data_IF_687883624198
#
_entry.id   IF_687883624198
#
_cell.length_a   1.000
_cell.length_b   1.000
_cell.length_c   1.000
_cell.angle_alpha   90.00
_cell.angle_beta   90.00
_cell.angle_gamma   90.00
#
_symmetry.space_group_name_H-M   'P 1'
#
loop_
_entity.id
_entity.type
_entity.pdbx_description
1 polymer ?
#
# COMPACT_ATOMS: atom_id res chain seq x y z
N UNK A 1 -32.00 10.67 -22.67
CA UNK A 1 -30.72 9.80 -22.58
C UNK A 1 -29.67 10.04 -21.82
N UNK A 2 -29.27 10.79 -21.44
CA UNK A 2 -28.36 11.49 -20.48
C UNK A 2 -28.16 10.30 -19.09
N UNK A 3 -29.61 10.24 -18.72
CA UNK A 3 -29.56 9.22 -17.11
C UNK A 3 -28.81 7.93 -17.40
N UNK A 4 -28.93 7.13 -18.48
CA UNK A 4 -28.38 5.98 -18.69
C UNK A 4 -26.70 5.81 -18.31
N UNK A 5 -26.22 7.13 -18.94
CA UNK A 5 -25.01 6.97 -19.46
C UNK A 5 -23.92 7.31 -18.11
N UNK A 6 -25.05 8.58 -17.41
CA UNK A 6 -24.63 8.62 -15.55
C UNK A 6 -24.35 7.66 -14.93
N UNK A 7 -25.92 6.57 -15.20
CA UNK A 7 -25.84 5.60 -14.13
C UNK A 7 -24.84 4.60 -14.68
N UNK A 8 -24.20 4.07 -15.83
CA UNK A 8 -23.01 3.27 -16.55
C UNK A 8 -21.97 4.00 -15.72
N UNK A 9 -21.76 5.06 -15.74
CA UNK A 9 -20.61 5.40 -15.16
C UNK A 9 -20.48 5.11 -13.69
N UNK A 10 -21.45 5.56 -12.92
CA UNK A 10 -21.51 5.37 -11.68
C UNK A 10 -21.17 3.76 -10.77
N UNK A 11 -22.05 3.35 -12.12
CA UNK A 11 -21.43 1.53 -12.10
C UNK A 11 -19.95 1.43 -11.76
N UNK A 12 -19.37 1.76 -13.19
CA UNK A 12 -17.76 1.57 -13.43
C UNK A 12 -17.33 2.14 -12.29
N UNK A 13 -17.15 3.53 -11.84
CA UNK A 13 -16.73 3.73 -10.75
C UNK A 13 -16.28 3.22 -9.20
N UNK A 14 -18.05 2.75 -9.15
CA UNK A 14 -18.01 1.18 -8.19
C UNK A 14 -17.02 -0.06 -8.16
N UNK A 15 -17.12 -0.32 -9.52
CA UNK A 15 -16.50 -1.31 -9.72
C UNK A 15 -15.04 -1.01 -9.57
N UNK A 16 -14.75 -0.35 -10.14
CA UNK A 16 -13.43 0.06 -10.21
C UNK A 16 -12.96 0.49 -8.76
N UNK A 17 -13.13 1.30 -8.04
CA UNK A 17 -13.26 1.23 -6.61
C UNK A 17 -13.04 -0.24 -5.61
N UNK A 18 -14.28 -0.72 -5.99
CA UNK A 18 -14.18 -2.14 -5.14
C UNK A 18 -12.47 -3.10 -5.64
N UNK A 19 -12.41 -3.24 -7.00
CA UNK A 19 -11.33 -3.79 -7.31
C UNK A 19 -10.21 -3.54 -6.83
N UNK A 20 -9.75 -1.81 -7.28
CA UNK A 20 -8.83 -1.27 -5.92
C UNK A 20 -8.77 -1.51 -4.48
N UNK A 21 -9.69 -1.56 -4.17
CA UNK A 21 -10.05 -2.23 -2.26
C UNK A 21 -9.65 -3.59 -2.10
N UNK A 22 -9.93 -4.27 -3.60
CA UNK A 22 -9.10 -5.99 -3.27
C UNK A 22 -7.92 -5.98 -3.65
N UNK A 23 -7.42 -5.32 -4.58
CA UNK A 23 -5.72 -5.64 -4.98
C UNK A 23 -4.85 -4.46 -3.96
N UNK A 24 -5.41 -4.17 -2.94
CA UNK A 24 -4.89 -3.68 -1.76
C UNK A 24 -4.44 -5.24 -0.59
N UNK A 25 -3.56 -6.22 -1.35
CA UNK A 25 -3.39 -7.18 -0.33
C UNK A 25 -2.52 -7.52 0.74
N UNK A 26 -2.14 -5.89 1.64
CA UNK A 26 -1.23 -5.70 2.48
C UNK A 26 -2.21 -6.33 3.93
N UNK A 27 -3.24 -6.15 3.82
CA UNK A 27 -4.11 -6.56 5.32
C UNK A 27 -4.67 -8.11 5.24
N UNK A 28 -4.21 -8.47 4.18
CA UNK A 28 -5.01 -10.31 4.54
C UNK A 28 -3.88 -10.79 5.09
N UNK A 29 -4.70 -11.82 6.18
CA UNK A 29 -3.67 -12.85 6.93
C UNK A 29 -3.44 -13.64 6.15
N UNK A 30 -1.86 -14.01 5.81
CA UNK A 30 -1.35 -15.29 5.21
C UNK A 30 -1.69 -16.29 5.56
N UNK A 31 -2.47 -16.52 6.51
CA UNK A 31 -2.65 -17.90 7.27
C UNK A 31 -4.15 -18.54 7.03
N UNK A 32 -5.05 -17.36 7.27
CA UNK A 32 -6.44 -17.86 6.94
C UNK A 32 -6.86 -17.13 6.15
N UNK A 33 -6.42 -16.46 5.29
CA UNK A 33 -6.79 -15.43 3.96
C UNK A 33 -7.88 -14.55 4.91
N UNK A 34 -7.64 -14.61 6.04
CA UNK A 34 -8.71 -13.50 6.66
C UNK A 34 -8.42 -11.75 6.35
N UNK A 35 -9.30 -10.86 5.98
CA UNK A 35 -9.25 -9.51 6.06
C UNK A 35 -8.99 -8.64 7.47
N UNK A 36 -9.58 -9.15 8.25
CA UNK A 36 -9.54 -8.69 9.83
C UNK A 36 -8.57 -8.49 10.66
N UNK A 37 -7.78 -7.55 9.88
CA UNK A 37 -6.36 -7.00 10.51
C UNK A 37 -6.45 -6.55 11.16
N UNK A 38 -5.78 -6.21 12.96
CA UNK A 38 -5.32 -5.16 13.79
C UNK A 38 -3.95 -4.56 13.40
N UNK A 39 -3.70 -3.27 13.04
CA UNK A 39 -2.80 -2.68 13.04
C UNK A 39 -1.93 -2.48 14.36
N UNK A 40 -0.95 -3.52 14.57
CA UNK A 40 -0.26 -2.66 16.15
C UNK A 40 0.75 -1.85 16.05
N UNK A 41 2.16 -1.77 15.05
CA UNK A 41 2.78 -1.23 15.11
C UNK A 41 3.47 -0.84 13.78
N UNK A 42 4.47 0.56 13.66
CA UNK A 42 5.09 0.66 12.03
C UNK A 42 6.30 0.98 12.88
N UNK A 43 7.19 0.13 12.76
CA UNK A 43 8.83 0.52 12.96
C UNK A 43 9.63 0.85 11.62
N UNK A 44 10.64 1.48 11.66
CA UNK A 44 11.63 1.89 10.71
C UNK A 44 12.81 0.55 10.80
N UNK A 45 12.73 -0.46 9.62
CA UNK A 45 13.86 -1.37 9.58
C UNK A 45 14.91 -1.16 8.84
N UNK A 46 14.74 -0.44 8.20
CA UNK A 46 15.85 0.56 7.07
C UNK A 46 15.47 1.92 6.41
N UNK A 47 16.54 2.10 6.39
CA UNK A 47 16.65 3.64 6.02
C UNK A 47 17.89 3.86 4.82
N UNK A 48 17.36 3.17 3.50
CA UNK A 48 17.78 3.42 1.76
C UNK A 48 18.40 4.83 1.90
N UNK A 49 19.54 5.07 1.52
CA UNK A 49 19.69 5.87 0.87
C UNK A 49 19.82 5.81 -0.74
N UNK A 50 19.76 6.05 -1.49
CA UNK A 50 19.79 6.27 -2.90
C UNK A 50 19.82 7.57 -3.32
N UNK A 51 21.16 7.17 -3.85
CA UNK A 51 21.83 8.34 -4.53
C UNK A 51 20.80 8.26 -5.89
N UNK A 52 20.12 9.68 -6.13
CA UNK A 52 19.66 10.04 -7.42
C UNK A 52 20.38 10.70 -8.65
N UNK A 53 20.74 10.60 -9.57
CA UNK A 53 21.99 11.44 -10.30
C UNK A 53 20.92 12.27 -11.32
N UNK A 54 20.55 13.47 -10.68
CA UNK A 54 19.33 14.18 -11.47
C UNK A 54 20.36 14.50 -12.59
N UNK A 55 20.15 13.79 -14.14
CA UNK A 55 20.92 14.22 -15.49
C UNK A 55 20.21 15.65 -15.87
N UNK A 56 18.99 15.97 -15.32
CA UNK A 56 18.65 16.90 -16.06
C UNK A 56 19.38 18.71 -15.90
N UNK A 57 19.66 18.63 -15.01
CA UNK A 57 20.30 20.42 -14.43
C UNK A 57 21.68 20.18 -14.05
N UNK A 58 22.52 19.17 -14.41
CA UNK A 58 24.11 19.74 -14.29
C UNK A 58 24.72 19.13 -13.07
N UNK A 59 24.15 17.98 -13.06
CA UNK A 59 25.12 17.27 -11.92
C UNK A 59 25.38 17.11 -10.72
N UNK A 60 23.80 17.78 -9.81
CA UNK A 60 23.84 17.44 -8.89
C UNK A 60 23.62 15.68 -8.05
N UNK A 61 24.15 15.90 -7.19
CA UNK A 61 24.09 14.30 -6.50
C UNK A 61 22.92 14.50 -5.12
N UNK A 62 21.79 14.47 -5.72
CA UNK A 62 20.49 14.13 -4.35
C UNK A 62 20.78 13.11 -3.38
N UNK A 63 21.19 12.90 -2.41
CA UNK A 63 20.42 11.72 -1.20
C UNK A 63 18.96 12.07 -1.45
N UNK A 64 18.21 10.89 -1.60
CA UNK A 64 17.42 10.67 -1.21
C UNK A 64 17.18 9.29 -0.61
N UNK A 65 16.71 9.89 1.13
CA UNK A 65 16.76 9.20 1.71
C UNK A 65 14.83 7.83 1.88
N UNK A 66 15.29 7.31 1.61
CA UNK A 66 13.79 6.15 1.37
C UNK A 66 13.77 5.72 2.83
N UNK A 67 12.92 5.73 3.94
CA UNK A 67 12.62 5.00 4.55
C UNK A 67 11.78 4.38 4.66
N UNK A 68 12.65 2.54 4.75
CA UNK A 68 11.56 1.59 4.91
C UNK A 68 10.66 0.89 5.90
N UNK A 69 9.71 0.98 6.14
CA UNK A 69 8.68 0.82 7.58
C UNK A 69 8.31 -0.16 7.17
N UNK A 70 8.53 -1.17 8.06
CA UNK A 70 8.11 -2.53 8.65
C UNK A 70 6.21 -1.92 9.42
N UNK A 71 5.36 -2.58 8.93
CA UNK A 71 4.08 -2.32 9.33
C UNK A 71 3.91 -3.96 10.26
N UNK A 72 3.52 -4.13 11.48
CA UNK A 72 3.00 -5.21 11.84
C UNK A 72 1.67 -5.44 11.84
N UNK A 73 1.68 -6.80 11.69
CA UNK A 73 -0.28 -6.48 12.30
C UNK A 73 -0.75 -8.34 12.20
N UNK A 74 -1.73 -7.94 13.26
CA UNK A 74 -2.16 -9.49 13.70
C UNK A 74 -4.13 -9.97 13.65
N UNK A 75 -4.10 -10.87 13.00
CA UNK A 75 -5.25 -11.75 12.50
C UNK A 75 -5.93 -11.36 13.79
N UNK A 76 -7.33 -11.01 13.73
CA UNK A 76 -7.94 -10.92 14.46
C UNK A 76 -9.46 -12.26 14.60
N UNK A 77 -8.75 -13.47 13.71
CA UNK A 77 -10.26 -14.54 13.35
C UNK A 77 -8.80 -15.85 13.67
N UNK A 78 -7.61 -15.51 13.68
CA UNK A 78 -6.52 -16.60 13.83
C UNK A 78 -5.31 -16.24 14.66
N UNK A 79 -5.19 -15.32 15.28
CA UNK A 79 -4.33 -14.64 15.97
C UNK A 79 -2.81 -14.65 15.59
N UNK A 80 -3.06 -14.95 14.43
CA UNK A 80 -1.49 -14.99 14.13
C UNK A 80 -0.75 -13.46 13.37
N UNK A 81 0.21 -13.19 13.48
CA UNK A 81 1.06 -12.19 13.13
C UNK A 81 1.89 -11.94 11.77
N UNK A 82 1.84 -10.35 11.26
CA UNK A 82 2.65 -10.99 10.03
C UNK A 82 3.44 -9.45 9.80
N UNK A 83 4.27 -9.57 8.97
CA UNK A 83 4.68 -8.17 9.41
C UNK A 83 4.76 -7.46 7.28
N UNK A 84 4.55 -6.29 6.87
CA UNK A 84 4.87 -5.80 5.61
C UNK A 84 5.47 -4.66 5.67
N UNK A 85 6.17 -4.97 4.69
CA UNK A 85 7.76 -3.28 4.83
C UNK A 85 7.18 -2.72 3.36
N UNK A 86 7.22 -1.32 3.68
CA UNK A 86 6.57 -0.38 2.27
C UNK A 86 7.58 0.46 2.69
N UNK A 87 7.82 1.38 1.13
CA UNK A 87 8.79 1.99 1.28
C UNK A 87 7.41 3.37 1.62
N UNK A 88 8.27 4.73 2.68
CA UNK A 88 7.79 5.90 2.43
C UNK A 88 6.88 6.88 1.86
#
# INVERSE_FOLDING_TARGET
>A
MDWILFALLLIAAAVMMALLWLTIPKLQCPHCQSRRAKFIDKTVVRTRSKRTVDMSAGGDVGMMIENIFRKRYRCQICDKEWFVEEPD
#
